data_IF_825631722262
#
_entry.id   IF_825631722262
#
_cell.length_a   1.000
_cell.length_b   1.000
_cell.length_c   1.000
_cell.angle_alpha   90.00
_cell.angle_beta   90.00
_cell.angle_gamma   90.00
#
_symmetry.space_group_name_H-M   'P 1'
#
loop_
_entity.id
_entity.type
_entity.pdbx_description
1 polymer ?
#
# COMPACT_ATOMS: atom_id res chain seq x y z
N UNK A 1 -9.81 -66.77 13.43
CA UNK A 1 -9.04 -66.53 12.57
C UNK A 1 -9.08 -64.75 13.40
N UNK A 2 -10.81 -64.41 13.56
CA UNK A 2 -11.19 -62.94 13.61
C UNK A 2 -10.51 -62.43 14.95
N UNK A 3 -11.06 -63.36 16.10
CA UNK A 3 -10.73 -62.70 17.51
C UNK A 3 -9.20 -62.55 17.69
N UNK A 4 -8.73 -63.25 16.95
CA UNK A 4 -6.76 -63.08 17.57
C UNK A 4 -6.53 -61.55 16.54
N UNK A 5 -7.14 -60.91 15.18
CA UNK A 5 -6.49 -59.50 15.02
C UNK A 5 -7.22 -59.20 15.55
N UNK A 6 -8.88 -58.69 16.39
CA UNK A 6 -8.94 -57.83 16.91
C UNK A 6 -8.22 -57.33 18.27
N UNK A 7 -8.17 -58.73 19.29
CA UNK A 7 -7.18 -58.33 20.37
C UNK A 7 -5.38 -57.47 19.56
N UNK A 8 -4.95 -58.17 18.26
CA UNK A 8 -3.82 -57.70 18.20
C UNK A 8 -4.21 -55.78 17.93
N UNK A 9 -5.08 -55.87 17.15
CA UNK A 9 -5.54 -54.40 16.79
C UNK A 9 -5.35 -53.06 18.21
N UNK A 10 -6.05 -53.76 19.17
CA UNK A 10 -6.44 -53.37 20.27
C UNK A 10 -5.44 -52.76 21.06
N UNK A 11 -4.01 -53.64 21.07
CA UNK A 11 -2.82 -53.35 21.80
C UNK A 11 -1.95 -52.65 21.22
N UNK A 12 -2.09 -52.49 19.43
CA UNK A 12 -1.11 -51.39 18.38
C UNK A 12 -2.09 -50.23 19.07
N UNK A 13 -3.60 -50.06 19.02
CA UNK A 13 -3.88 -49.15 19.22
C UNK A 13 -3.72 -47.92 20.88
N UNK A 14 -3.40 -48.90 21.88
CA UNK A 14 -3.34 -48.37 23.19
C UNK A 14 -1.69 -47.69 23.37
N UNK A 15 -1.01 -48.69 22.46
CA UNK A 15 0.49 -48.65 22.43
C UNK A 15 0.61 -46.72 21.50
N UNK A 16 0.04 -46.80 20.48
CA UNK A 16 -0.22 -45.47 19.67
C UNK A 16 -0.86 -44.34 20.38
N UNK A 17 -1.40 -44.55 21.26
CA UNK A 17 -2.22 -43.78 22.14
C UNK A 17 -1.33 -42.86 23.04
N UNK A 18 -0.57 -44.33 23.60
CA UNK A 18 1.14 -43.79 25.14
C UNK A 18 1.61 -43.44 24.15
N UNK A 19 2.46 -43.34 22.94
CA UNK A 19 2.90 -42.57 22.25
C UNK A 19 2.70 -41.17 21.86
N UNK A 20 1.32 -41.00 21.59
CA UNK A 20 1.27 -39.70 21.31
C UNK A 20 0.71 -38.75 22.60
N UNK A 21 0.50 -39.28 23.61
CA UNK A 21 0.31 -38.86 24.91
C UNK A 21 1.63 -38.09 25.21
N UNK A 22 2.76 -39.06 25.11
CA UNK A 22 4.16 -38.60 25.43
C UNK A 22 4.79 -37.74 24.47
N UNK A 23 4.15 -37.64 23.36
CA UNK A 23 4.74 -36.69 22.56
C UNK A 23 3.85 -35.16 23.16
N UNK A 24 2.53 -35.33 22.88
CA UNK A 24 1.98 -34.10 22.92
C UNK A 24 2.34 -33.32 24.67
N UNK A 25 2.56 -34.38 25.45
CA UNK A 25 3.25 -34.01 26.44
C UNK A 25 4.90 -33.08 26.43
N UNK A 26 5.66 -33.80 25.56
CA UNK A 26 6.67 -33.46 25.41
C UNK A 26 7.03 -31.67 24.38
N UNK A 27 5.87 -31.57 23.63
CA UNK A 27 5.77 -31.21 22.48
C UNK A 27 4.80 -29.76 23.10
N UNK A 28 4.38 -29.87 24.52
CA UNK A 28 3.44 -29.10 24.97
C UNK A 28 3.84 -27.49 25.39
N UNK A 29 5.23 -27.26 25.41
CA UNK A 29 6.33 -26.03 26.00
C UNK A 29 5.94 -25.41 24.33
N UNK A 30 6.33 -26.13 23.62
CA UNK A 30 6.10 -25.56 22.32
C UNK A 30 4.83 -24.71 21.53
N UNK A 31 3.64 -26.02 22.01
CA UNK A 31 2.90 -25.75 21.32
C UNK A 31 2.07 -24.46 22.31
N UNK A 32 2.23 -23.87 23.72
CA UNK A 32 2.16 -23.38 24.65
C UNK A 32 2.21 -21.96 24.10
N UNK A 33 3.58 -22.18 23.82
CA UNK A 33 4.29 -20.75 22.71
C UNK A 33 3.65 -20.22 21.19
N UNK A 34 3.68 -21.70 20.77
CA UNK A 34 2.28 -21.29 19.23
C UNK A 34 1.37 -20.30 19.87
N UNK A 35 0.49 -21.16 20.34
CA UNK A 35 -0.76 -20.57 20.63
C UNK A 35 -1.07 -18.94 21.15
N UNK A 36 0.46 -19.49 22.55
CA UNK A 36 0.21 -17.61 23.09
C UNK A 36 0.40 -16.81 22.19
N UNK A 37 1.90 -17.09 20.86
CA UNK A 37 2.04 -16.18 19.70
C UNK A 37 0.77 -15.79 19.07
N UNK A 38 0.40 -17.05 18.75
CA UNK A 38 -1.29 -16.85 17.66
C UNK A 38 -2.48 -16.19 18.31
N UNK A 39 -3.03 -16.62 19.55
CA UNK A 39 -3.29 -15.59 20.22
C UNK A 39 -3.57 -14.11 20.61
N UNK A 40 -2.11 -13.91 20.60
CA UNK A 40 -1.85 -12.38 20.61
C UNK A 40 -1.63 -11.51 19.11
N UNK A 41 -1.17 -12.22 17.94
CA UNK A 41 -1.09 -11.94 16.74
C UNK A 41 -2.85 -11.56 16.41
N UNK A 42 -3.44 -12.69 16.87
CA UNK A 42 -5.03 -12.64 16.58
C UNK A 42 -5.84 -11.29 16.99
N UNK A 43 -5.19 -11.14 17.98
CA UNK A 43 -5.83 -9.74 18.66
C UNK A 43 -5.50 -8.62 18.25
N UNK A 44 -4.39 -8.40 17.72
CA UNK A 44 -3.93 -6.98 16.85
C UNK A 44 -4.96 -7.40 15.53
N UNK A 45 -4.89 -8.01 15.01
CA UNK A 45 -5.35 -8.63 13.49
C UNK A 45 -4.22 -9.24 12.80
N UNK A 46 -3.16 -9.04 13.13
CA UNK A 46 -2.07 -9.57 12.38
C UNK A 46 -2.73 -10.75 11.34
N UNK A 47 -2.96 -11.33 12.08
CA UNK A 47 -3.33 -13.19 11.20
C UNK A 47 -4.82 -13.19 10.58
N UNK A 48 -5.16 -11.72 10.95
CA UNK A 48 -6.45 -12.02 10.27
C UNK A 48 -6.65 -11.87 8.63
N UNK A 49 -7.77 -12.74 7.91
CA UNK A 49 -7.88 -13.06 6.60
C UNK A 49 -8.20 -11.26 5.81
N UNK A 50 -7.66 -11.07 5.17
CA UNK A 50 -7.76 -9.75 4.70
C UNK A 50 -9.27 -9.12 4.47
N UNK A 51 -10.10 -9.96 3.89
CA UNK A 51 -11.13 -9.97 3.36
C UNK A 51 -11.91 -9.38 5.17
N UNK A 52 -11.38 -10.18 6.23
CA UNK A 52 -12.07 -9.84 7.50
C UNK A 52 -11.59 -8.76 7.33
N UNK A 53 -9.99 -7.70 7.53
CA UNK A 53 -9.59 -7.01 7.86
C UNK A 53 -10.43 -5.50 6.93
N UNK A 54 -10.91 -5.85 5.86
CA UNK A 54 -11.41 -5.19 4.77
C UNK A 54 -12.88 -4.65 5.86
N UNK A 55 -13.41 -5.72 6.05
CA UNK A 55 -14.92 -5.70 6.27
C UNK A 55 -15.09 -5.04 7.92
N UNK A 56 -13.93 -5.31 8.95
CA UNK A 56 -14.14 -4.32 10.43
C UNK A 56 -13.53 -2.91 9.98
N UNK A 57 -13.00 -2.86 9.25
CA UNK A 57 -12.40 -1.12 8.69
C UNK A 57 -13.41 -0.67 8.16
N UNK A 58 -14.74 -1.14 7.02
CA UNK A 58 -15.52 -0.67 6.36
C UNK A 58 -16.73 -0.61 7.37
N UNK A 59 -17.03 -1.04 8.26
CA UNK A 59 -18.04 -1.31 9.62
C UNK A 59 -17.31 -0.45 10.55
N UNK A 60 -16.16 -0.13 10.24
CA UNK A 60 -15.98 1.38 11.98
C UNK A 60 -16.47 2.23 11.44
N UNK A 61 -17.33 2.63 12.43
CA UNK A 61 -17.82 4.50 12.56
C UNK A 61 -16.32 5.71 11.87
N UNK A 62 -15.47 5.51 13.11
CA UNK A 62 -13.87 5.78 12.90
C UNK A 62 -13.50 5.62 11.59
N UNK A 63 -12.06 6.24 11.92
CA UNK A 63 -11.08 6.34 10.91
C UNK A 63 -10.36 4.83 11.22
N UNK A 64 -9.76 3.77 10.68
CA UNK A 64 -9.31 2.42 10.96
C UNK A 64 -7.96 2.24 9.82
N UNK A 65 -6.83 2.25 10.41
CA UNK A 65 -5.92 1.45 9.64
C UNK A 65 -5.45 0.61 9.84
N UNK A 66 -4.73 0.04 8.42
CA UNK A 66 -4.92 -1.53 8.60
C UNK A 66 -2.91 -1.85 8.07
N UNK A 67 -1.97 -2.42 8.66
CA UNK A 67 -1.20 -2.65 8.36
C UNK A 67 -0.22 -3.58 9.42
N UNK A 68 -0.27 -4.83 8.90
CA UNK A 68 0.45 -6.05 9.29
C UNK A 68 2.24 -5.99 9.58
N UNK A 69 2.88 -6.36 10.39
CA UNK A 69 4.42 -6.44 10.32
C UNK A 69 4.74 -7.82 10.70
N UNK A 70 4.26 -9.05 11.11
CA UNK A 70 4.99 -10.11 10.67
C UNK A 70 4.65 -10.86 9.83
N UNK A 71 3.41 -11.12 9.26
CA UNK A 71 2.55 -11.29 8.09
C UNK A 71 2.76 -10.24 7.08
N UNK A 72 3.09 -11.35 6.01
CA UNK A 72 3.04 -10.20 4.35
C UNK A 72 1.89 -8.97 4.12
N UNK A 73 2.45 -7.91 4.44
CA UNK A 73 0.88 -6.99 4.32
C UNK A 73 0.04 -7.00 2.39
N UNK A 74 0.26 -7.84 2.11
CA UNK A 74 -0.05 -8.45 0.48
C UNK A 74 -1.03 -7.70 0.11
N UNK A 75 -0.69 -6.59 -0.21
CA UNK A 75 -1.19 -4.87 -0.80
C UNK A 75 -1.97 -5.59 -1.65
N UNK A 76 -2.29 -6.22 -2.67
CA UNK A 76 -2.67 -6.31 -4.01
C UNK A 76 -3.57 -7.17 -3.44
N UNK A 77 -4.35 -8.28 -2.34
CA UNK A 77 -5.25 -9.21 -2.34
C UNK A 77 -5.79 -7.99 -0.86
N UNK A 78 -5.57 -7.33 -0.82
CA UNK A 78 -6.16 -6.33 0.82
C UNK A 78 -6.90 -4.99 -0.09
N UNK A 79 -6.35 -4.86 -1.28
CA UNK A 79 -6.86 -3.87 -2.18
C UNK A 79 -7.76 -4.46 -3.17
N UNK A 80 -7.57 -5.31 -3.87
CA UNK A 80 -8.49 -6.28 -4.55
C UNK A 80 -9.70 -6.85 -3.83
N UNK A 81 -9.41 -7.09 -2.53
CA UNK A 81 -10.78 -7.24 -1.59
C UNK A 81 -11.60 -6.05 -1.43
N UNK A 82 -10.74 -4.85 -1.06
CA UNK A 82 -11.76 -4.20 -1.08
C UNK A 82 -12.04 -3.22 -2.04
N UNK A 83 -11.45 -3.09 -3.57
CA UNK A 83 -12.61 -2.72 -4.60
C UNK A 83 -13.75 -3.75 -4.47
N UNK A 84 -13.38 -4.71 -4.48
CA UNK A 84 -14.66 -5.85 -5.01
C UNK A 84 -15.50 -5.75 -3.93
N UNK A 85 -15.50 -5.24 -2.91
CA UNK A 85 -16.31 -4.83 -1.81
C UNK A 85 -17.36 -3.58 -1.81
N UNK A 86 -16.20 -2.29 -2.07
CA UNK A 86 -16.43 -1.35 -2.02
C UNK A 86 -17.13 -0.63 -3.10
N UNK A 87 -17.04 -1.17 -4.52
CA UNK A 87 -17.71 -0.64 -5.90
C UNK A 87 -17.03 0.41 -5.90
N UNK A 88 -15.89 1.24 -6.00
CA UNK A 88 -15.62 2.72 -6.34
C UNK A 88 -16.16 3.29 -7.37
N UNK A 89 -16.40 4.24 -7.80
CA UNK A 89 -16.65 4.69 -9.14
C UNK A 89 -15.27 5.36 -9.21
N UNK A 90 -14.60 5.94 -8.80
CA UNK A 90 -13.24 6.55 -9.02
C UNK A 90 -12.09 5.85 -8.21
N UNK A 91 -10.87 5.14 -9.64
CA UNK A 91 -10.09 4.68 -8.55
C UNK A 91 -8.71 4.76 -9.11
N UNK A 92 -7.90 5.01 -7.84
CA UNK A 92 -6.43 5.55 -8.76
C UNK A 92 -5.56 4.53 -8.06
N UNK A 93 -4.87 3.82 -9.26
CA UNK A 93 -4.32 2.84 -9.58
C UNK A 93 -2.64 2.77 -9.59
N UNK A 94 -2.16 1.96 -9.18
CA UNK A 94 -0.55 2.29 -9.62
C UNK A 94 0.38 1.54 -8.17
N UNK A 95 1.81 1.82 -8.78
CA UNK A 95 2.88 1.74 -7.29
C UNK A 95 2.37 2.56 -5.87
N UNK A 96 3.37 2.17 -5.53
CA UNK A 96 3.18 3.28 -3.99
C UNK A 96 3.29 4.55 -3.99
N UNK A 97 3.50 5.03 -5.50
CA UNK A 97 3.83 6.80 -5.83
C UNK A 97 2.75 7.55 -5.92
N UNK A 98 1.70 6.93 -5.63
CA UNK A 98 0.19 7.17 -5.92
C UNK A 98 -0.32 7.03 -4.76
N UNK A 99 0.03 6.19 -3.38
CA UNK A 99 -0.52 6.20 -2.31
C UNK A 99 -0.92 7.18 -1.66
N UNK A 100 -0.25 8.66 -1.67
CA UNK A 100 -1.01 9.75 -1.20
C UNK A 100 -2.34 10.72 -1.71
N UNK A 101 -2.47 10.08 -2.80
CA UNK A 101 -4.34 10.48 -3.34
C UNK A 101 -5.27 10.25 -2.06
N UNK A 102 -5.88 10.91 -1.56
CA UNK A 102 -6.87 11.32 -0.24
C UNK A 102 -8.81 11.32 -1.30
N UNK A 103 -9.05 10.64 -0.10
CA UNK A 103 -10.68 10.72 -0.53
C UNK A 103 -11.27 11.93 -0.69
N UNK A 104 -11.23 12.99 0.42
CA UNK A 104 -11.50 14.17 0.22
C UNK A 104 -10.71 15.08 -0.70
N UNK A 105 -9.55 14.78 -1.73
CA UNK A 105 -9.56 15.38 -2.11
C UNK A 105 -10.41 15.48 -4.06
N UNK A 106 -11.81 14.52 -3.38
CA UNK A 106 -12.73 13.89 -4.55
C UNK A 106 -14.26 14.88 -4.46
N UNK A 107 -14.14 15.52 -2.74
CA UNK A 107 -15.52 16.37 -2.31
C UNK A 107 -16.28 16.78 -3.34
N UNK A 108 -17.60 16.16 -3.69
CA UNK A 108 -18.21 15.61 -2.71
C UNK A 108 -18.44 13.80 -2.84
N UNK A 109 -17.53 13.70 -3.77
CA UNK A 109 -17.16 12.18 -4.52
C UNK A 109 -16.58 11.35 -3.41
N UNK A 110 -15.91 11.72 -2.27
CA UNK A 110 -15.63 11.02 -1.43
C UNK A 110 -15.45 9.85 -1.23
N UNK A 111 -17.14 9.48 -1.03
CA UNK A 111 -17.12 7.37 -0.96
C UNK A 111 -17.34 6.81 -1.90
N UNK A 112 -17.07 7.69 -3.40
CA UNK A 112 -17.53 6.82 -4.65
C UNK A 112 -15.62 6.55 -4.88
N UNK A 113 -15.16 7.05 -3.90
CA UNK A 113 -12.91 7.14 -4.37
C UNK A 113 -12.44 5.78 -3.46
N UNK A 114 -11.55 5.33 -4.18
CA UNK A 114 -10.50 4.54 -3.48
C UNK A 114 -8.85 4.52 -4.43
N UNK A 115 -8.42 4.59 -2.88
CA UNK A 115 -7.20 4.64 -3.53
C UNK A 115 -6.51 3.18 -3.09
N UNK A 116 -5.80 2.56 -4.79
CA UNK A 116 -5.47 1.39 -4.74
C UNK A 116 -4.09 1.12 -5.05
N UNK A 117 -3.16 1.84 -5.00
CA UNK A 117 -1.91 2.26 -5.24
C UNK A 117 -1.28 1.60 -4.19
N UNK A 118 0.01 0.68 -5.09
CA UNK A 118 0.80 -0.21 -4.41
C UNK A 118 0.10 -1.29 -4.59
N UNK A 119 -0.92 -1.49 -5.52
CA UNK A 119 -1.32 -2.88 -6.42
C UNK A 119 -0.88 -3.16 -7.78
N UNK A 120 -0.48 -2.68 -8.17
CA UNK A 120 0.57 -2.43 -9.38
C UNK A 120 1.92 -2.21 -9.16
N UNK A 121 2.88 -2.56 -9.82
CA UNK A 121 4.44 -2.76 -9.76
C UNK A 121 4.54 -2.71 -11.64
N UNK A 122 4.00 -3.26 -12.47
CA UNK A 122 5.05 -3.64 -13.63
C UNK A 122 3.34 -3.40 -14.56
N UNK A 123 3.71 -3.43 -16.01
CA UNK A 123 2.45 -3.43 -17.06
C UNK A 123 1.95 -5.10 -16.70
N UNK A 124 2.42 -5.98 -17.01
CA UNK A 124 1.90 -7.33 -16.24
C UNK A 124 0.88 -7.15 -15.08
N UNK A 125 1.03 -6.45 -14.08
CA UNK A 125 0.12 -6.44 -13.00
C UNK A 125 -1.03 -5.56 -13.32
N UNK A 126 -0.66 -4.35 -14.04
CA UNK A 126 -1.76 -3.74 -14.63
C UNK A 126 -3.00 -4.78 -15.78
N UNK A 127 -2.26 -5.44 -16.58
CA UNK A 127 -2.87 -6.39 -17.30
C UNK A 127 -4.03 -7.11 -16.80
N UNK A 128 -2.65 -8.11 -15.57
CA UNK A 128 -3.97 -8.40 -14.65
C UNK A 128 -5.41 -8.23 -14.10
N UNK A 129 -5.00 -6.75 -13.57
CA UNK A 129 -6.14 -5.91 -13.02
C UNK A 129 -7.43 -5.44 -14.37
N UNK A 130 -6.91 -5.24 -15.87
CA UNK A 130 -7.85 -4.89 -16.78
C UNK A 130 -8.54 -5.97 -16.99
N UNK A 131 -8.00 -7.37 -16.96
CA UNK A 131 -8.65 -9.20 -17.50
C UNK A 131 -9.57 -9.62 -15.72
N UNK A 132 -9.12 -8.98 -14.87
CA UNK A 132 -10.29 -9.17 -13.56
C UNK A 132 -11.69 -8.13 -13.98
N UNK A 133 -11.58 -6.93 -14.72
CA UNK A 133 -12.52 -6.14 -15.06
C UNK A 133 -13.18 -7.02 -16.36
N UNK A 134 -12.25 -7.01 -17.36
CA UNK A 134 -13.26 -7.93 -18.28
C UNK A 134 -14.32 -9.20 -17.95
N UNK A 135 -13.34 -9.76 -16.95
CA UNK A 135 -13.70 -11.15 -16.77
C UNK A 135 -15.19 -11.06 -15.41
N UNK A 136 -15.41 -9.42 -15.33
CA UNK A 136 -16.49 -9.21 -14.16
C UNK A 136 -16.20 -9.62 -13.35
N UNK A 137 -14.84 -9.99 -12.82
CA UNK A 137 -14.68 -10.37 -11.22
C UNK A 137 -14.15 -8.98 -10.71
N UNK A 138 -13.86 -7.85 -11.07
CA UNK A 138 -13.91 -6.60 -10.33
C UNK A 138 -15.16 -5.75 -10.70
N UNK A 139 -15.30 -5.06 -10.42
CA UNK A 139 -15.99 -3.91 -10.99
C UNK A 139 -15.43 -2.88 -11.72
N UNK A 140 -16.22 -2.72 -12.74
CA UNK A 140 -15.75 -1.36 -13.78
C UNK A 140 -15.71 -0.34 -13.00
N UNK A 141 -14.73 0.73 -12.80
CA UNK A 141 -15.15 1.99 -12.18
C UNK A 141 -14.98 3.03 -13.84
N UNK A 142 -15.72 3.97 -13.32
CA UNK A 142 -16.16 5.18 -14.09
C UNK A 142 -14.86 6.09 -14.11
N UNK A 143 -14.17 6.30 -13.70
CA UNK A 143 -12.67 6.98 -13.63
C UNK A 143 -11.77 5.77 -13.33
N UNK A 144 -10.53 5.72 -13.65
CA UNK A 144 -9.24 5.65 -13.56
C UNK A 144 -8.09 6.64 -13.41
N UNK A 145 -7.25 7.01 -12.41
CA UNK A 145 -6.44 7.56 -12.66
C UNK A 145 -5.21 6.49 -12.68
N UNK A 146 -4.65 6.09 -13.21
CA UNK A 146 -3.46 5.31 -13.38
C UNK A 146 -1.31 6.10 -13.30
N UNK A 147 -0.97 5.83 -12.28
CA UNK A 147 0.33 5.92 -12.01
C UNK A 147 1.31 4.70 -12.60
N UNK A 148 2.38 5.48 -13.77
CA UNK A 148 2.95 4.72 -14.14
C UNK A 148 4.59 5.02 -13.80
N UNK A 149 5.26 4.53 -13.60
CA UNK A 149 6.47 4.57 -13.53
C UNK A 149 7.28 4.32 -14.27
N UNK A 150 8.29 5.12 -14.65
CA UNK A 150 9.42 4.68 -15.83
C UNK A 150 10.31 3.21 -15.58
N UNK A 151 10.30 2.56 -14.49
CA UNK A 151 10.71 1.46 -14.66
C UNK A 151 9.81 0.08 -15.59
N UNK A 152 8.36 0.90 -15.10
CA UNK A 152 7.93 -0.61 -16.35
C UNK A 152 8.25 -0.65 -17.49
N UNK A 153 8.71 0.55 -17.98
CA UNK A 153 8.88 0.66 -19.20
C UNK A 153 10.44 0.67 -19.57
N UNK A 154 11.17 -0.48 -18.49
CA UNK A 154 12.58 -0.74 -19.31
C UNK A 154 12.68 -2.02 -19.31
N UNK A 155 13.24 -2.59 -20.42
CA UNK A 155 13.71 -3.85 -20.89
C UNK A 155 13.95 -4.94 -19.96
N UNK A 156 15.12 -4.53 -18.81
CA UNK A 156 15.35 -5.56 -18.04
C UNK A 156 14.14 -5.63 -16.83
N UNK A 157 13.77 -5.03 -16.95
CA UNK A 157 12.72 -4.84 -15.84
C UNK A 157 11.31 -5.66 -15.81
N UNK A 158 11.79 -7.07 -14.91
CA UNK A 158 10.57 -8.19 -15.56
C UNK A 158 10.37 -8.29 -13.64
N UNK A 159 9.06 -8.46 -13.31
CA UNK A 159 8.61 -8.91 -12.24
C UNK A 159 7.37 -9.46 -12.42
N UNK A 160 7.57 -11.01 -12.39
CA UNK A 160 7.24 -12.31 -12.78
C UNK A 160 5.80 -12.33 -11.39
N UNK A 161 6.19 -11.92 -10.43
CA UNK A 161 5.24 -12.31 -9.15
C UNK A 161 4.16 -11.38 -8.97
N UNK A 162 2.96 -12.15 -9.90
CA UNK A 162 1.46 -12.16 -9.73
C UNK A 162 1.38 -11.31 -7.98
N UNK A 163 0.36 -10.03 -7.76
CA UNK A 163 -0.38 -10.59 -6.55
C UNK A 163 -1.61 -11.35 -6.88
N UNK A 164 -2.09 -11.75 -7.85
CA UNK A 164 -3.45 -12.82 -8.73
C UNK A 164 -3.17 -13.75 -7.54
N UNK A 165 -1.70 -14.53 -7.72
CA UNK A 165 -1.24 -15.67 -7.97
C UNK A 165 -1.31 -16.01 -6.12
N UNK A 166 -1.02 -14.91 -5.05
CA UNK A 166 -0.76 -15.00 -4.16
C UNK A 166 -2.38 -15.15 -3.18
N UNK A 167 -2.11 -16.53 -2.29
CA UNK A 167 -2.83 -16.36 -1.13
C UNK A 167 -3.08 -15.82 -0.16
N UNK A 168 -3.91 -15.54 0.61
CA UNK A 168 -3.87 -14.67 1.81
C UNK A 168 -3.32 -15.36 2.94
N UNK A 169 -1.68 -14.96 3.62
CA UNK A 169 -0.98 -15.85 4.21
C UNK A 169 -1.61 -16.02 5.67
N UNK A 170 -2.72 -15.35 6.27
CA UNK A 170 -3.69 -15.74 7.39
C UNK A 170 -4.24 -17.40 7.01
N UNK A 171 -4.25 -17.53 6.19
CA UNK A 171 -4.58 -19.28 5.90
C UNK A 171 -3.30 -19.97 5.92
N UNK A 172 -2.46 -19.88 5.33
CA UNK A 172 -1.25 -20.28 5.00
C UNK A 172 -0.22 -20.26 6.84
N UNK A 173 -0.28 -21.89 7.03
CA UNK A 173 0.16 -22.40 7.78
C UNK A 173 1.83 -21.94 7.70
N UNK A 174 2.19 -22.06 6.92
CA UNK A 174 4.03 -21.30 6.64
C UNK A 174 4.15 -20.18 6.94
N UNK A 175 3.02 -19.60 7.05
CA UNK A 175 3.67 -17.89 7.24
C UNK A 175 3.19 -17.94 8.71
N UNK A 176 2.29 -18.62 9.34
CA UNK A 176 2.43 -18.25 10.78
C UNK A 176 3.65 -18.92 11.28
N UNK A 177 4.37 -20.12 11.32
CA UNK A 177 5.64 -20.81 11.32
C UNK A 177 6.64 -19.50 11.13
N UNK A 178 6.94 -18.60 10.14
CA UNK A 178 7.81 -17.46 9.63
C UNK A 178 7.53 -16.37 10.43
N UNK A 179 6.36 -16.02 10.78
CA UNK A 179 5.92 -15.30 12.18
C UNK A 179 6.39 -15.60 13.67
N UNK A 180 6.20 -16.72 13.98
CA UNK A 180 7.00 -17.45 15.10
C UNK A 180 8.30 -17.01 15.56
N UNK A 181 9.07 -17.79 13.95
CA UNK A 181 10.55 -17.80 13.82
C UNK A 181 10.94 -16.24 13.55
N UNK A 182 10.79 -15.18 13.20
CA UNK A 182 11.04 -14.29 13.13
C UNK A 182 10.94 -13.40 14.17
N UNK A 183 9.72 -13.87 15.38
CA UNK A 183 9.42 -12.95 16.45
C UNK A 183 10.95 -13.97 17.46
N UNK A 184 10.72 -14.91 17.34
CA UNK A 184 11.99 -15.32 18.06
C UNK A 184 13.44 -15.16 17.80
N UNK A 185 14.19 -15.20 16.53
CA UNK A 185 14.84 -14.82 15.98
C UNK A 185 15.53 -13.53 16.23
N UNK A 186 14.49 -12.31 16.33
CA UNK A 186 15.02 -11.07 16.65
C UNK A 186 14.57 -10.71 17.97
N UNK A 187 13.95 -11.50 18.83
CA UNK A 187 13.66 -11.35 20.15
C UNK A 187 12.63 -10.50 20.52
N UNK A 188 11.41 -10.20 19.49
CA UNK A 188 10.69 -9.53 19.43
C UNK A 188 9.18 -10.55 20.39
N UNK A 189 9.45 -11.03 21.20
CA UNK A 189 8.56 -10.74 22.28
C UNK A 189 8.07 -9.99 23.37
N UNK A 190 8.40 -9.13 23.56
CA UNK A 190 8.19 -8.24 24.12
C UNK A 190 6.66 -7.01 23.29
N UNK A 191 6.88 -7.15 21.98
CA UNK A 191 6.07 -6.75 20.87
C UNK A 191 4.66 -7.80 21.02
N UNK A 192 4.43 -8.41 20.83
CA UNK A 192 3.51 -9.20 21.76
C UNK A 192 2.90 -9.04 22.37
N UNK A 193 3.95 -8.95 23.63
CA UNK A 193 3.35 -8.78 25.26
C UNK A 193 2.22 -7.25 24.96
N UNK A 194 2.91 -6.30 24.59
CA UNK A 194 3.12 -4.91 24.39
C UNK A 194 1.43 -5.13 23.12
N UNK A 195 1.69 -5.55 22.22
CA UNK A 195 0.44 -6.05 21.17
C UNK A 195 -1.04 -6.48 21.77
N UNK A 196 -1.04 -7.41 22.98
CA UNK A 196 -1.89 -7.63 23.66
C UNK A 196 -2.12 -7.14 24.84
N UNK A 197 -1.41 -5.97 25.30
CA UNK A 197 -1.81 -5.18 26.73
C UNK A 197 -1.92 -3.18 25.98
N UNK A 198 -1.76 -3.11 24.87
CA UNK A 198 -1.73 -1.74 24.18
C UNK A 198 -3.01 -1.24 23.64
N UNK A 199 -3.55 -0.16 23.77
CA UNK A 199 -4.59 0.49 23.12
C UNK A 199 -4.81 -0.32 21.17
N UNK A 200 -5.96 -0.72 21.06
CA UNK A 200 -6.57 -0.44 20.00
C UNK A 200 -6.13 0.39 18.94
N UNK A 201 -5.59 1.40 19.16
CA UNK A 201 -4.90 2.95 18.93
C UNK A 201 -3.35 3.16 18.28
N UNK A 202 -3.75 3.66 17.46
CA UNK A 202 -2.89 4.36 16.62
C UNK A 202 -1.83 5.21 17.58
N UNK A 203 -0.59 5.37 17.38
CA UNK A 203 0.45 6.51 18.08
C UNK A 203 -0.19 7.56 17.28
N UNK A 204 -0.40 8.84 18.15
CA UNK A 204 -0.84 9.86 17.77
C UNK A 204 -2.06 10.12 17.13
N UNK A 205 -2.71 9.67 16.27
CA UNK A 205 -4.04 10.38 15.11
C UNK A 205 -5.05 9.40 16.47
N UNK A 206 -4.46 8.07 17.01
CA UNK A 206 -5.62 7.26 17.92
C UNK A 206 -6.94 6.64 17.19
N UNK A 207 -6.32 6.35 15.65
CA UNK A 207 -7.33 5.61 14.64
C UNK A 207 -7.41 4.34 15.05
N UNK A 208 -8.47 3.47 15.47
CA UNK A 208 -8.62 1.86 15.04
C UNK A 208 -7.28 1.31 14.39
N UNK A 209 -7.00 0.67 14.85
CA UNK A 209 -5.81 -0.34 14.08
C UNK A 209 -6.07 -1.29 13.89
N UNK A 210 -6.10 -1.79 12.89
CA UNK A 210 -5.70 -3.54 12.41
C UNK A 210 -4.39 -3.92 12.03
N UNK A 211 -3.49 -5.05 12.85
CA UNK A 211 -2.72 -5.39 12.34
C UNK A 211 -1.15 -4.63 13.07
N UNK A 212 0.14 -5.58 13.30
CA UNK A 212 0.81 -5.01 15.00
C UNK A 212 1.68 -3.77 14.19
N UNK A 213 1.91 -3.26 12.28
CA UNK A 213 2.73 -2.05 12.30
C UNK A 213 1.94 -0.85 12.33
N UNK A 214 0.55 -1.14 12.26
CA UNK A 214 -0.89 -0.43 12.38
C UNK A 214 -0.76 0.40 14.22
N UNK A 215 -1.09 -0.65 14.63
CA UNK A 215 -0.96 -0.16 16.35
C UNK A 215 0.24 0.14 16.95
N UNK A 216 1.74 -0.17 16.48
CA UNK A 216 2.83 0.38 16.57
C UNK A 216 3.71 1.67 16.25
N UNK A 217 2.96 1.46 14.77
CA UNK A 217 3.90 2.63 14.10
C UNK A 217 2.89 3.75 13.79
N UNK A 218 1.62 3.41 13.90
CA UNK A 218 0.91 4.23 13.67
C UNK A 218 0.69 4.19 11.61
N UNK A 219 1.53 3.48 11.11
CA UNK A 219 1.51 3.36 9.57
C UNK A 219 0.64 2.55 9.01
N UNK A 220 -0.03 2.91 7.91
CA UNK A 220 -1.02 1.96 7.17
C UNK A 220 -2.01 2.48 6.10
N UNK A 221 -2.82 1.83 5.80
CA UNK A 221 -4.07 1.75 4.82
C UNK A 221 -5.06 2.46 5.62
N UNK A 222 -5.12 3.26 5.33
CA UNK A 222 -6.96 4.09 5.66
C UNK A 222 -8.03 3.55 5.07
N UNK A 223 -9.24 3.60 5.16
CA UNK A 223 -10.18 3.06 4.59
C UNK A 223 -10.43 3.80 3.12
N UNK A 224 -10.21 4.95 2.96
CA UNK A 224 -10.01 5.34 1.78
C UNK A 224 -8.96 4.56 0.66
N UNK A 225 -7.94 3.94 1.13
CA UNK A 225 -6.88 3.09 1.01
C UNK A 225 -5.38 3.81 0.50
N UNK A 226 -5.53 4.99 0.61
CA UNK A 226 -4.37 5.70 0.71
C UNK A 226 -3.34 5.20 2.33
N UNK A 227 -2.34 5.32 2.50
CA UNK A 227 -0.90 5.32 2.95
C UNK A 227 -0.61 6.37 4.13
N UNK A 228 -0.81 5.70 5.17
CA UNK A 228 -0.28 6.74 6.46
C UNK A 228 0.64 6.47 6.65
N UNK A 229 2.01 7.22 6.47
CA UNK A 229 3.24 7.15 6.87
C UNK A 229 3.42 7.26 8.50
N UNK A 230 3.96 7.00 9.18
CA UNK A 230 4.47 6.82 10.33
C UNK A 230 4.74 8.49 10.95
N UNK A 231 3.37 8.72 12.04
CA UNK A 231 2.99 10.51 12.45
C UNK A 231 4.85 10.82 12.99
N UNK A 232 5.81 10.03 13.05
CA UNK A 232 7.10 10.75 13.37
C UNK A 232 7.87 11.33 12.15
N UNK A 233 7.31 11.02 11.30
CA UNK A 233 7.74 11.44 9.92
C UNK A 233 7.57 13.31 9.87
N UNK A 234 6.52 13.18 10.12
CA UNK A 234 5.72 14.35 10.23
C UNK A 234 6.34 15.59 11.67
N UNK A 235 6.24 15.01 12.64
CA UNK A 235 6.79 15.43 14.11
C UNK A 235 8.14 15.73 13.87
N UNK A 236 9.24 15.01 12.95
CA UNK A 236 10.33 15.48 12.79
C UNK A 236 10.93 16.36 11.81
N UNK A 237 9.72 16.34 10.41
CA UNK A 237 10.14 17.66 9.12
C UNK A 237 9.64 18.78 10.43
N UNK A 238 7.75 18.94 11.46
CA UNK A 238 8.06 19.81 11.99
C UNK A 238 8.66 20.65 12.83
N UNK A 239 9.55 19.71 13.30
CA UNK A 239 10.74 19.86 14.01
C UNK A 239 11.77 20.54 13.37
N UNK A 240 12.84 20.08 12.31
CA UNK A 240 13.58 20.57 11.71
C UNK A 240 13.47 21.24 10.43
N UNK A 241 12.34 21.13 9.85
CA UNK A 241 12.17 22.04 8.67
C UNK A 241 13.01 21.88 7.54
N UNK A 242 13.27 20.89 7.47
CA UNK A 242 14.19 19.76 6.32
C UNK A 242 13.63 18.64 5.64
N UNK A 243 14.12 18.50 4.41
CA UNK A 243 14.05 17.34 3.62
C UNK A 243 15.07 16.28 3.85
N UNK A 244 14.68 15.06 4.12
CA UNK A 244 15.36 13.91 4.44
C UNK A 244 14.94 12.83 3.34
N UNK A 245 15.72 12.55 2.71
CA UNK A 245 15.68 10.64 1.76
C UNK A 245 15.62 9.82 2.84
N UNK A 246 14.12 9.19 3.22
CA UNK A 246 14.25 8.24 4.34
C UNK A 246 14.01 6.82 3.79
N UNK A 247 14.19 6.58 2.21
CA UNK A 247 14.83 5.35 2.16
C UNK A 247 16.43 4.85 2.05
N UNK A 248 16.66 3.72 2.25
CA UNK A 248 17.89 3.22 2.70
C UNK A 248 18.37 1.87 1.78
N UNK A 249 19.32 2.10 0.44
CA UNK A 249 19.99 4.04 0.97
C UNK A 249 18.74 4.64 -0.06
N UNK A 250 19.33 6.20 0.18
CA UNK A 250 18.48 7.48 -0.49
C UNK A 250 18.33 6.91 -1.71
N UNK A 251 17.26 7.69 -2.30
CA UNK A 251 16.88 7.12 -3.60
C UNK A 251 17.99 7.77 -4.80
N UNK A 252 18.65 9.43 -4.66
CA UNK A 252 19.59 10.27 -5.40
C UNK A 252 20.72 8.97 -5.40
N UNK A 253 21.53 8.41 -4.28
CA UNK A 253 22.45 7.42 -4.57
C UNK A 253 22.09 6.15 -5.20
N UNK A 254 20.56 5.47 -4.85
CA UNK A 254 20.69 4.86 -6.42
C UNK A 254 20.42 5.26 -8.12
N UNK A 255 20.33 6.10 -7.68
CA UNK A 255 20.45 6.71 -9.28
C UNK A 255 21.87 7.02 -9.47
N UNK A 256 22.83 7.96 -8.75
CA UNK A 256 24.71 8.08 -9.18
C UNK A 256 24.68 6.31 -9.25
N UNK A 257 24.77 5.54 -8.69
CA UNK A 257 24.88 4.03 -8.65
C UNK A 257 24.79 2.90 -9.06
N UNK A 258 23.48 3.73 -9.70
CA UNK A 258 22.64 2.83 -11.52
C UNK A 258 22.32 1.74 -10.21
N UNK A 259 21.66 1.90 -9.18
CA UNK A 259 20.95 0.56 -7.98
C UNK A 259 19.70 0.25 -8.39
N UNK A 260 18.65 -0.60 -8.20
CA UNK A 260 17.80 -0.84 -8.14
C UNK A 260 16.97 -0.87 -9.49
N UNK A 261 15.87 0.21 -9.72
CA UNK A 261 15.03 0.42 -10.43
C UNK A 261 15.99 1.22 -11.69
N UNK A 262 16.71 1.94 -10.99
CA UNK A 262 17.93 2.78 -11.88
C UNK A 262 19.09 2.19 -12.30
N UNK A 263 19.09 0.97 -12.41
CA UNK A 263 19.73 -0.21 -12.86
C UNK A 263 20.09 0.42 -14.37
N UNK A 264 21.61 0.22 -14.80
CA UNK A 264 21.82 0.01 -16.23
C UNK A 264 22.29 -1.01 -16.62
N UNK A 265 22.26 -1.27 -18.37
CA UNK A 265 21.70 -0.24 -19.32
C UNK A 265 20.22 -0.43 -19.06
N UNK A 266 19.97 1.02 -18.93
CA UNK A 266 18.29 1.92 -19.10
C UNK A 266 18.06 1.92 -20.34
N UNK A 267 17.30 0.75 -20.74
CA UNK A 267 16.79 0.69 -22.21
C UNK A 267 15.15 0.95 -21.93
N UNK A 268 14.35 1.74 -22.92
CA UNK A 268 13.12 1.88 -23.27
C UNK A 268 13.16 0.57 -24.25
N UNK A 269 11.65 0.16 -23.27
CA UNK A 269 11.20 -1.21 -24.03
C UNK A 269 9.70 -0.54 -24.45
N UNK A 270 9.61 -0.97 -26.10
CA UNK A 270 8.74 -0.74 -26.76
C UNK A 270 7.60 -1.65 -27.04
N UNK A 271 7.47 -3.20 -26.57
CA UNK A 271 7.00 -3.75 -26.28
C UNK A 271 5.79 -3.79 -25.05
N UNK A 272 6.53 -3.44 -23.85
CA UNK A 272 6.19 -3.12 -22.90
C UNK A 272 5.16 -1.63 -22.92
N UNK A 273 5.69 -0.25 -23.26
CA UNK A 273 4.76 0.64 -24.27
C UNK A 273 3.44 0.11 -24.70
N UNK A 274 3.97 -0.03 -25.91
CA UNK A 274 2.67 -0.39 -26.30
C UNK A 274 1.44 -1.68 -25.88
N UNK A 275 2.36 -2.66 -24.86
CA UNK A 275 1.25 -3.42 -24.16
C UNK A 275 0.35 -2.69 -23.47
N UNK A 276 0.94 -1.15 -22.67
CA UNK A 276 0.64 -0.81 -21.52
C UNK A 276 -0.47 0.32 -22.42
N UNK A 277 -0.16 0.83 -23.42
CA UNK A 277 -0.85 1.54 -24.13
C UNK A 277 -2.21 1.08 -24.42
N UNK A 278 -2.31 -0.26 -24.98
CA UNK A 278 -3.42 -1.49 -25.13
C UNK A 278 -4.12 -1.46 -24.34
N UNK A 279 -3.21 -1.88 -23.01
CA UNK A 279 -4.50 -1.62 -21.55
C UNK A 279 -5.05 -0.51 -21.33
N UNK A 280 -4.42 0.17 -21.34
CA UNK A 280 -5.57 1.77 -21.65
C UNK A 280 -6.43 1.75 -21.93
N UNK A 281 -6.26 1.35 -23.57
CA UNK A 281 -7.36 1.54 -24.87
C UNK A 281 -8.46 0.66 -24.44
N UNK A 282 -8.31 -0.42 -23.50
CA UNK A 282 -8.80 -1.18 -23.35
C UNK A 282 -10.10 -1.30 -22.07
N UNK A 283 -9.39 -0.87 -21.28
CA UNK A 283 -10.21 -0.05 -20.35
C UNK A 283 -11.12 1.21 -20.83
N UNK A 284 -10.96 1.95 -21.61
CA UNK A 284 -11.64 2.88 -22.20
C UNK A 284 -12.22 2.42 -23.25
N UNK A 285 -12.77 1.16 -24.16
CA UNK A 285 -13.43 0.19 -24.71
C UNK A 285 -14.30 0.09 -23.57
N UNK A 286 -14.34 -0.38 -22.30
CA UNK A 286 -15.16 -0.86 -21.48
C UNK A 286 -15.72 0.45 -20.60
N UNK A 287 -15.88 1.79 -21.29
CA UNK A 287 -16.13 2.87 -20.86
C UNK A 287 -15.56 3.31 -19.71
N UNK A 288 -14.36 2.85 -19.15
CA UNK A 288 -13.99 4.17 -17.65
C UNK A 288 -13.02 5.06 -18.52
N UNK A 289 -12.98 6.23 -17.88
CA UNK A 289 -12.24 7.51 -18.12
C UNK A 289 -11.20 7.12 -17.81
N UNK A 290 -9.81 7.21 -18.19
CA UNK A 290 -8.41 7.12 -17.92
C UNK A 290 -7.64 8.37 -17.98
N UNK A 291 -7.19 8.87 -16.51
CA UNK A 291 -6.32 9.84 -16.70
C UNK A 291 -5.09 8.66 -16.09
N UNK A 292 -3.61 9.56 -16.79
CA UNK A 292 -2.17 8.89 -16.60
C UNK A 292 -1.60 10.14 -15.71
N UNK A 293 -0.98 9.47 -14.64
CA UNK A 293 -0.21 10.30 -13.38
C UNK A 293 1.23 9.71 -13.88
N UNK A 294 2.29 9.91 -14.03
CA UNK A 294 3.59 9.98 -13.94
C UNK A 294 4.07 10.91 -12.83
N UNK A 295 4.39 9.38 -11.68
CA UNK A 295 4.78 9.59 -10.37
C UNK A 295 5.31 10.93 -10.35
N UNK A 296 5.65 11.44 -9.17
CA UNK A 296 6.43 13.08 -8.69
C UNK A 296 7.97 12.03 -8.16
N UNK A 297 9.10 13.35 -8.51
CA UNK A 297 10.28 12.87 -7.66
C UNK A 297 10.62 13.90 -7.15
N UNK A 298 11.41 13.79 -6.27
CA UNK A 298 12.35 14.61 -5.74
C UNK A 298 13.45 15.90 -6.65
N UNK A 299 13.59 16.78 -6.72
CA UNK A 299 13.45 17.95 -7.28
C UNK A 299 15.21 17.23 -8.06
N UNK A 300 16.19 16.60 -6.76
CA UNK A 300 17.56 16.22 -7.44
C UNK A 300 17.24 15.19 -7.76
N UNK A 301 16.76 14.30 -7.31
CA UNK A 301 16.21 12.80 -8.40
C UNK A 301 16.00 13.20 -9.80
N UNK A 302 14.60 14.14 -10.24
CA UNK A 302 14.58 14.72 -11.63
C UNK A 302 15.90 15.17 -12.02
N UNK A 303 16.56 16.43 -11.47
CA UNK A 303 17.81 16.55 -11.86
C UNK A 303 18.60 15.68 -12.40
N UNK A 304 19.06 14.84 -11.35
CA UNK A 304 20.21 13.90 -11.65
C UNK A 304 19.79 12.51 -12.87
N UNK A 305 18.46 12.49 -12.76
CA UNK A 305 17.75 11.24 -14.18
C UNK A 305 18.05 12.05 -15.43
N UNK A 306 18.24 13.48 -15.53
CA UNK A 306 18.03 14.35 -16.57
C UNK A 306 19.68 14.39 -17.28
N UNK A 307 20.61 14.49 -15.87
CA UNK A 307 21.66 14.70 -16.91
C UNK A 307 22.87 13.45 -16.69
N UNK A 308 22.29 12.07 -16.23
CA UNK A 308 23.33 11.11 -16.11
C UNK A 308 22.83 10.08 -17.17
N UNK A 309 24.62 9.88 -18.10
CA UNK A 309 24.40 9.77 -19.12
C UNK A 309 23.88 8.25 -19.71
N UNK A 310 23.87 7.46 -18.69
CA UNK A 310 23.17 6.18 -19.14
C UNK A 310 21.95 6.11 -18.68
N UNK A 311 21.10 6.71 -17.67
CA UNK A 311 19.79 7.01 -17.71
C UNK A 311 18.70 7.96 -18.53
N UNK A 312 19.46 9.36 -19.20
CA UNK A 312 18.81 10.25 -19.43
C UNK A 312 17.83 9.70 -21.21
N UNK A 313 18.73 9.33 -21.66
CA UNK A 313 17.56 8.63 -22.98
C UNK A 313 16.79 7.92 -22.33
N UNK A 314 16.31 7.20 -21.62
CA UNK A 314 15.43 6.28 -21.11
C UNK A 314 14.78 7.37 -20.30
N UNK A 315 15.14 7.72 -19.89
CA UNK A 315 14.20 8.97 -18.96
C UNK A 315 13.55 10.01 -19.35
N UNK A 316 14.11 10.64 -20.93
CA UNK A 316 13.45 11.55 -21.87
C UNK A 316 12.33 10.62 -22.61
N UNK A 317 12.44 9.42 -22.92
CA UNK A 317 11.52 8.52 -23.22
C UNK A 317 10.20 8.18 -22.90
N UNK A 318 10.74 8.04 -21.42
CA UNK A 318 9.20 8.13 -20.55
C UNK A 318 8.93 9.36 -19.99
N UNK A 319 9.64 10.85 -19.64
CA UNK A 319 8.88 11.96 -19.17
C UNK A 319 7.88 12.59 -21.10
N UNK A 320 8.74 12.78 -21.64
CA UNK A 320 8.23 13.31 -22.83
C UNK A 320 7.81 12.37 -24.30
N UNK A 321 8.52 11.18 -24.40
CA UNK A 321 8.32 10.42 -25.72
C UNK A 321 7.19 9.94 -25.37
N UNK A 322 7.20 8.97 -23.91
CA UNK A 322 4.96 8.01 -24.06
C UNK A 322 4.27 9.44 -23.43
N UNK A 323 4.91 10.01 -22.81
CA UNK A 323 3.53 11.08 -22.50
C UNK A 323 3.14 11.36 -23.81
N UNK A 324 3.51 12.11 -24.79
CA UNK A 324 3.35 12.73 -26.23
C UNK A 324 2.46 11.10 -26.78
N UNK A 325 3.20 10.12 -26.92
CA UNK A 325 2.52 8.97 -27.53
C UNK A 325 1.23 8.65 -26.31
N UNK A 326 1.01 9.07 -25.55
CA UNK A 326 -0.57 8.70 -24.41
C UNK A 326 -1.36 9.96 -25.38
N UNK A 327 -0.91 11.11 -25.19
CA UNK A 327 -1.18 12.45 -25.83
C UNK A 327 -1.96 12.01 -27.04
N UNK A 328 -1.57 11.98 -27.96
CA UNK A 328 -1.95 11.60 -29.72
C UNK A 328 -3.03 10.53 -29.31
N UNK A 329 -3.12 9.82 -28.62
CA UNK A 329 -4.31 8.56 -28.17
C UNK A 329 -5.36 9.55 -27.89
N UNK A 330 -5.57 10.33 -27.38
CA UNK A 330 -6.16 11.17 -26.27
C UNK A 330 -6.37 10.73 -25.37
N UNK A 331 -5.68 10.60 -24.12
CA UNK A 331 -5.32 10.34 -22.94
C UNK A 331 -5.37 11.33 -22.27
N UNK A 332 -5.51 11.85 -21.02
CA UNK A 332 -5.14 12.51 -20.49
C UNK A 332 -4.00 12.28 -19.25
N UNK A 333 -2.89 13.40 -19.65
CA UNK A 333 -1.85 12.74 -18.85
C UNK A 333 -1.26 13.90 -18.37
N UNK A 334 -0.66 13.87 -16.99
CA UNK A 334 -0.09 14.65 -16.13
C UNK A 334 1.51 14.34 -16.39
N UNK A 335 2.62 14.89 -16.82
CA UNK A 335 3.78 14.33 -16.57
C UNK A 335 4.82 14.21 -15.29
N UNK A 336 5.88 13.55 -15.41
CA UNK A 336 6.38 13.61 -14.04
C UNK A 336 7.11 14.91 -13.88
N UNK A 337 6.82 15.31 -12.44
CA UNK A 337 7.31 16.84 -11.90
C UNK A 337 7.85 16.55 -10.73
N UNK A 338 8.51 17.76 -10.15
CA UNK A 338 9.19 17.86 -8.88
C UNK A 338 7.89 19.09 -8.12
N UNK A 339 8.28 19.23 -7.05
CA UNK A 339 7.67 19.80 -6.14
C UNK A 339 7.70 21.50 -6.47
N UNK A 340 8.99 22.10 -7.35
CA UNK A 340 8.95 23.32 -7.62
C UNK A 340 8.16 23.95 -8.27
N UNK A 341 8.05 22.87 -9.71
CA UNK A 341 6.57 23.13 -10.65
C UNK A 341 5.44 23.60 -10.29
N UNK A 342 5.22 23.36 -8.74
CA UNK A 342 3.60 23.50 -8.16
C UNK A 342 3.90 25.19 -7.08
N UNK A 343 5.23 25.73 -7.14
CA UNK A 343 5.59 26.50 -6.01
C UNK A 343 6.12 26.14 -4.58
N UNK A 344 6.10 24.15 -5.10
CA UNK A 344 7.02 23.93 -3.44
C UNK A 344 8.20 23.69 -3.45
N UNK A 345 8.43 22.98 -2.39
CA UNK A 345 10.47 22.70 -2.19
C UNK A 345 10.01 20.98 -1.83
N UNK A 346 11.18 20.50 -1.78
CA UNK A 346 11.65 18.76 -1.09
C UNK A 346 10.90 18.14 -0.04
N UNK A 347 10.76 19.38 0.88
CA UNK A 347 10.13 19.35 2.31
C UNK A 347 8.37 18.80 2.07
N UNK A 348 8.17 18.89 0.83
CA UNK A 348 6.69 18.25 0.34
C UNK A 348 6.81 16.71 0.06
N UNK A 349 8.23 16.52 0.02
CA UNK A 349 8.51 15.11 -0.26
C UNK A 349 8.76 14.11 1.07
N UNK A 350 8.07 12.63 0.97
CA UNK A 350 8.69 11.53 1.98
C UNK A 350 9.83 11.55 2.14
N UNK A 351 10.64 11.42 0.57
CA UNK A 351 11.55 10.58 0.41
C UNK A 351 11.43 10.77 -1.75
N UNK A 352 12.69 10.45 -1.85
CA UNK A 352 13.42 10.93 -3.78
C UNK A 352 12.21 10.03 -4.52
N UNK A 353 11.51 9.23 -4.28
CA UNK A 353 10.29 8.36 -4.68
C UNK A 353 8.72 9.12 -4.76
N UNK A 354 8.50 9.17 -2.75
CA UNK A 354 7.20 9.72 -2.35
C UNK A 354 6.39 10.80 -2.37
N UNK A 355 6.05 11.46 -2.79
CA UNK A 355 5.21 12.69 -2.37
C UNK A 355 4.95 12.96 -1.33
N UNK A 356 4.21 13.76 -0.65
CA UNK A 356 3.33 14.26 0.99
C UNK A 356 2.08 14.37 0.24
N UNK A 357 0.72 13.94 0.99
CA UNK A 357 -0.15 14.10 0.51
C UNK A 357 -0.74 15.74 0.00
N UNK A 358 0.35 16.93 0.99
CA UNK A 358 -0.03 17.85 -0.22
C UNK A 358 0.07 17.92 -1.01
N UNK A 359 1.77 17.72 -1.71
CA UNK A 359 1.89 17.65 -3.16
C UNK A 359 1.38 17.10 -3.93
N UNK A 360 0.25 15.54 -3.90
CA UNK A 360 -0.64 14.88 -4.45
C UNK A 360 -1.73 15.46 -4.69
N UNK A 361 -1.66 16.58 -3.42
CA UNK A 361 -3.02 17.35 -3.81
C UNK A 361 -3.08 18.58 -5.14
N UNK A 362 -1.66 18.81 -5.35
CA UNK A 362 -1.57 19.92 -6.29
C UNK A 362 -1.58 19.34 -7.60
N UNK A 363 -1.35 17.65 -7.52
CA UNK A 363 -1.32 17.00 -8.51
C UNK A 363 -2.51 16.97 -8.93
N UNK A 364 -3.47 16.36 -7.86
CA UNK A 364 -4.87 16.27 -8.26
C UNK A 364 -5.37 17.45 -8.50
N UNK A 365 -4.99 18.76 -8.27
CA UNK A 365 -6.22 19.58 -8.54
C UNK A 365 -5.55 20.22 -9.74
N UNK A 366 -4.57 19.23 -10.76
CA UNK A 366 -4.08 19.62 -11.72
C UNK A 366 -4.75 18.84 -12.94
N UNK A 367 -5.23 17.35 -12.47
CA UNK A 367 -5.82 16.28 -12.86
C UNK A 367 -7.18 16.90 -13.49
N UNK A 368 -8.08 17.81 -12.33
CA UNK A 368 -9.13 17.93 -12.15
C UNK A 368 -9.39 19.23 -13.75
N UNK A 369 -8.70 19.86 -13.51
CA UNK A 369 -8.31 21.51 -14.21
C UNK A 369 -8.03 20.30 -15.73
N UNK A 370 -7.49 19.13 -15.54
CA UNK A 370 -7.30 18.89 -17.07
C UNK A 370 -8.15 17.45 -17.83
N UNK A 371 -8.97 17.52 -16.94
CA UNK A 371 -10.55 16.22 -17.00
C UNK A 371 -11.11 16.71 -17.95
N UNK A 372 -11.52 15.84 -19.15
CA UNK A 372 -12.64 16.08 -19.98
C UNK A 372 -13.73 17.09 -19.19
N UNK A 373 -15.05 17.56 -19.95
CA UNK A 373 -15.76 18.51 -19.59
C UNK A 373 -16.80 17.56 -19.15
N UNK A 374 -17.27 16.32 -19.80
CA UNK A 374 -18.10 15.26 -19.35
C UNK A 374 -17.36 13.97 -18.72
N UNK A 375 -16.51 14.67 -18.01
CA UNK A 375 -15.70 13.76 -16.54
C UNK A 375 -16.30 13.53 -15.71
N UNK A 376 -17.07 12.59 -14.62
CA UNK A 376 -17.28 12.33 -13.36
C UNK A 376 -16.62 13.50 -12.67
N UNK A 377 -15.07 13.92 -13.09
CA UNK A 377 -14.15 14.69 -12.08
C UNK A 377 -15.11 15.92 -11.73
N UNK A 378 -15.55 16.63 -13.05
CA UNK A 378 -15.90 17.56 -13.01
C UNK A 378 -17.30 18.11 -12.02
N UNK A 379 -17.69 16.94 -11.18
CA UNK A 379 -18.54 17.66 -9.75
C UNK A 379 -17.54 17.42 -8.47
N UNK A 380 -16.49 17.55 -9.11
CA UNK A 380 -15.54 17.37 -7.90
C UNK A 380 -15.42 19.03 -7.65
N UNK A 381 -15.52 19.94 -6.41
CA UNK A 381 -15.29 20.86 -5.87
C UNK A 381 -13.79 21.28 -5.65
N UNK A 382 -13.07 21.80 -7.02
CA UNK A 382 -11.94 22.12 -7.21
C UNK A 382 -11.28 23.01 -5.98
N UNK A 383 -12.27 24.15 -5.77
CA UNK A 383 -11.83 25.22 -4.55
C UNK A 383 -11.81 24.75 -3.06
N UNK A 384 -12.93 23.64 -3.05
CA UNK A 384 -12.90 23.07 -1.83
C UNK A 384 -11.35 22.55 -1.69
N UNK A 385 -11.03 22.14 -2.23
CA UNK A 385 -9.84 20.85 -2.53
C UNK A 385 -8.58 21.98 -2.34
N UNK A 386 -8.21 23.45 -3.30
CA UNK A 386 -7.37 24.13 -3.04
C UNK A 386 -7.57 24.73 -1.61
N UNK A 387 -8.79 25.33 -0.95
CA UNK A 387 -8.76 26.16 0.63
C UNK A 387 -7.73 24.67 1.21
N UNK A 388 -8.51 23.53 0.81
CA UNK A 388 -7.50 22.87 1.77
C UNK A 388 -6.15 22.46 1.99
N UNK A 389 -5.66 22.67 0.87
CA UNK A 389 -4.26 22.64 0.30
C UNK A 389 -3.70 24.18 1.32
N UNK A 390 -4.06 25.30 1.00
CA UNK A 390 -4.27 26.41 1.80
C UNK A 390 -4.03 26.04 3.25
N UNK A 391 -4.67 25.51 3.69
CA UNK A 391 -4.99 25.31 5.42
C UNK A 391 -4.04 23.89 5.71
N UNK A 392 -3.05 23.08 4.77
CA UNK A 392 -2.61 22.14 5.12
C UNK A 392 -1.89 22.43 6.25
N UNK A 393 -1.78 21.35 7.02
CA UNK A 393 -0.47 21.53 8.67
C UNK A 393 0.50 21.30 8.58
N UNK A 394 0.82 20.24 7.24
CA UNK A 394 2.77 20.66 7.33
C UNK A 394 2.96 20.34 5.92
N UNK A 395 3.78 20.07 5.00
CA UNK A 395 4.53 19.94 3.94
C UNK A 395 3.51 18.15 3.33
N UNK A 396 3.67 17.71 4.30
CA UNK A 396 3.76 16.39 4.06
C UNK A 396 1.97 15.46 4.74
N UNK A 397 1.11 16.50 5.33
CA UNK A 397 -0.13 16.14 6.03
C UNK A 397 -1.30 17.15 6.50
N UNK A 398 -2.65 16.56 6.39
CA UNK A 398 -3.27 17.92 6.51
C UNK A 398 -3.32 17.69 7.93
N UNK A 399 -3.02 17.07 9.11
CA UNK A 399 -3.76 16.94 10.33
C UNK A 399 -2.56 16.65 10.79
N UNK A 400 -2.78 16.97 12.37
CA UNK A 400 -1.67 17.33 13.22
C UNK A 400 -1.67 16.22 14.06
N UNK A 401 -0.58 15.54 13.97
CA UNK A 401 -0.18 14.31 14.94
C UNK A 401 -1.01 15.28 16.45
N UNK A 402 -1.35 14.44 16.99
CA UNK A 402 -1.19 14.83 18.78
C UNK A 402 -1.32 13.48 19.51
N UNK A 403 -0.36 13.63 20.31
CA UNK A 403 -0.08 12.38 21.40
C UNK A 403 -1.12 11.84 22.07
N UNK A 404 -2.26 10.86 21.62
CA UNK A 404 -2.62 9.57 21.83
C UNK A 404 -2.61 8.95 23.59
N UNK A 405 -2.41 9.58 24.46
CA UNK A 405 -2.28 9.51 25.56
C UNK A 405 -3.25 7.88 25.70
N UNK A 406 -3.17 6.62 26.18
CA UNK A 406 -4.25 5.77 26.29
C UNK A 406 -4.86 6.33 27.57
N UNK A 407 -5.91 6.64 27.76
CA UNK A 407 -6.51 6.93 29.49
C UNK A 407 -6.51 5.35 30.03
N UNK A 408 -5.72 5.34 31.07
CA UNK A 408 -5.81 4.28 31.66
C UNK A 408 -6.52 4.47 32.64
N UNK A 409 -8.30 4.56 32.91
CA UNK A 409 -8.92 4.46 33.85
C UNK A 409 -8.48 3.82 35.00
N UNK A 410 -7.59 3.92 35.37
CA UNK A 410 -7.52 3.25 37.07
C UNK A 410 -8.57 3.57 37.95
N UNK A 411 -9.56 2.72 37.81
CA UNK A 411 -10.87 2.56 38.73
C UNK A 411 -9.60 2.94 39.97
N UNK A 412 -10.11 3.58 40.67
CA UNK A 412 -9.72 4.29 42.25
C UNK A 412 -10.56 2.81 42.72
N UNK A 413 -9.83 2.13 43.65
CA UNK A 413 -10.28 1.40 44.69
C UNK A 413 -10.88 2.27 45.49
N UNK A 414 -12.78 1.46 45.43
CA UNK A 414 -13.14 2.16 47.01
C UNK A 414 -12.86 1.57 48.11
N UNK A 415 -12.63 3.46 48.54
CA UNK A 415 -12.31 2.84 50.19
C UNK A 415 -13.69 2.61 50.85
#
# INVERSE_FOLDING_TARGET
MQLKNAAAQQTDQQSAWKLARRLLWFLSPLLLIALVTELSLWKTGETWPAIYAVRQQQIAAEETIYCRDFLSQQFGVYKFATIKRRNPEIVAIGSSRVMQIRDFMFSPLQESFYNAGGMTQSVTELGEYVELLEQDKLPNPKVAIIGIDPWWLKSEYHRDKSWLAQQDEAFQFASHINALKRIVRQNRFSELYTAVTHSDRSPFFGYRCIGTAASKYGSGFRKDGSWQYSPQIILELAQQQQYVDREVPPIIDRIHSHFGNFSAPATWDEEKSARLLSLIQRLQTRGTEVLVVMPPYSSDCIHSLSVDADLKQWWDAYQQGFVDTLRVHGITVLPASDPSQYGLDDTYMIDGYHPGEVFMGHIVLELLRSAPQESLLQQVNAQALRAKLDSAFSPLGFAAPQRHSPRVTMRSPSR
#
